data_IF_997566710464
#
_entry.id   IF_997566710464
#
_cell.length_a   1.000
_cell.length_b   1.000
_cell.length_c   1.000
_cell.angle_alpha   90.00
_cell.angle_beta   90.00
_cell.angle_gamma   90.00
#
_symmetry.space_group_name_H-M   'P 1'
#
loop_
_entity.id
_entity.type
_entity.pdbx_description
1 polymer ?
#
# COMPACT_ATOMS: atom_id res chain seq x y z
N UNK A 1 -11.27 9.35 -15.13
CA UNK A 1 -10.47 8.14 -14.69
C UNK A 1 -9.49 8.08 -13.41
N UNK A 2 -11.10 8.27 -12.70
CA UNK A 2 -11.04 7.79 -11.24
C UNK A 2 -11.42 6.48 -10.81
N UNK A 3 -11.45 5.77 -11.46
CA UNK A 3 -12.07 4.26 -11.01
C UNK A 3 -10.92 3.40 -11.03
N UNK A 4 -9.74 3.39 -11.64
CA UNK A 4 -8.79 1.98 -11.50
C UNK A 4 -8.12 1.78 -10.43
N UNK A 5 -7.83 2.64 -9.42
CA UNK A 5 -7.23 2.30 -8.13
C UNK A 5 -8.29 1.48 -6.94
N UNK A 6 -9.37 1.87 -6.99
CA UNK A 6 -10.52 1.17 -6.48
C UNK A 6 -10.75 -0.49 -6.42
N UNK A 7 -10.59 -0.84 -7.59
CA UNK A 7 -10.51 -2.48 -8.04
C UNK A 7 -9.35 -3.13 -7.56
N UNK A 8 -10.01 -3.96 -6.26
CA UNK A 8 -8.71 -4.57 -5.44
C UNK A 8 -8.47 -5.82 -6.38
N UNK A 9 -8.67 -6.16 -7.49
CA UNK A 9 -7.48 -6.91 -8.48
C UNK A 9 -6.42 -6.44 -9.49
N UNK A 10 -6.58 -4.69 -9.23
CA UNK A 10 -5.54 -3.86 -9.69
C UNK A 10 -5.00 -3.74 -8.74
N UNK A 11 -5.46 -3.74 -7.51
CA UNK A 11 -4.35 -3.25 -6.41
C UNK A 11 -3.72 -4.67 -6.08
N UNK A 12 -3.76 -5.75 -5.77
CA UNK A 12 -3.42 -6.97 -5.97
C UNK A 12 -2.08 -7.32 -7.21
N UNK A 13 -2.59 -6.76 -8.29
CA UNK A 13 -1.82 -6.93 -9.67
C UNK A 13 -0.26 -5.49 -8.98
N UNK A 14 -0.80 -4.67 -8.85
CA UNK A 14 0.22 -3.92 -8.39
C UNK A 14 1.35 -4.01 -7.35
N UNK A 15 0.77 -4.41 -6.44
CA UNK A 15 1.45 -4.76 -4.78
C UNK A 15 2.41 -5.86 -5.21
N UNK A 16 1.84 -6.75 -6.09
CA UNK A 16 2.89 -8.12 -6.58
C UNK A 16 4.24 -7.91 -7.15
N UNK A 17 3.29 -6.59 -8.10
CA UNK A 17 4.87 -5.73 -8.94
C UNK A 17 5.77 -4.85 -7.87
N UNK A 18 5.34 -4.11 -7.12
CA UNK A 18 5.58 -3.17 -6.35
C UNK A 18 6.64 -3.72 -5.52
N UNK A 19 6.95 -5.19 -4.35
CA UNK A 19 7.36 -5.53 -3.13
C UNK A 19 8.55 -5.77 -4.08
N UNK A 20 8.85 -6.76 -5.46
CA UNK A 20 9.89 -7.13 -5.54
C UNK A 20 10.59 -5.58 -6.60
N UNK A 21 10.01 -4.57 -7.17
CA UNK A 21 10.55 -3.56 -7.57
C UNK A 21 11.06 -2.57 -5.86
N UNK A 22 10.21 -2.55 -5.49
CA UNK A 22 11.25 -1.66 -4.13
C UNK A 22 12.31 -2.66 -3.51
N UNK A 23 12.27 -4.27 -3.18
CA UNK A 23 13.10 -4.65 -2.62
C UNK A 23 14.55 -4.42 -3.67
N UNK A 24 14.56 -4.33 -5.12
CA UNK A 24 15.47 -3.90 -5.77
C UNK A 24 16.22 -2.27 -5.69
N UNK A 25 14.96 -1.58 -5.42
CA UNK A 25 15.45 -0.56 -5.32
C UNK A 25 15.84 0.66 -4.06
N UNK A 26 15.65 -0.81 -2.73
CA UNK A 26 15.52 -0.09 -1.20
C UNK A 26 16.91 0.94 -1.20
N UNK A 27 17.97 0.27 -1.24
CA UNK A 27 19.50 1.05 -1.46
C UNK A 27 19.54 2.29 -1.84
N UNK A 28 19.12 2.26 -3.18
CA UNK A 28 19.29 3.58 -4.02
C UNK A 28 18.11 4.55 -3.98
N UNK A 29 17.38 3.94 -3.11
CA UNK A 29 16.02 5.01 -1.86
C UNK A 29 16.70 5.12 -0.81
N UNK A 30 17.35 4.56 -0.24
CA UNK A 30 18.11 4.80 1.39
C UNK A 30 19.06 6.05 0.66
N UNK A 31 19.48 5.79 -0.09
CA UNK A 31 21.04 6.97 -0.51
C UNK A 31 20.17 8.10 -1.10
N UNK A 32 18.68 8.10 -1.82
CA UNK A 32 18.17 9.51 -2.12
C UNK A 32 18.20 10.69 -1.10
N UNK A 33 17.76 10.14 0.29
CA UNK A 33 16.95 10.86 1.70
C UNK A 33 18.51 11.88 2.25
N UNK A 34 18.95 12.45 1.74
CA UNK A 34 20.20 13.14 2.03
C UNK A 34 19.88 14.79 2.78
N UNK A 35 18.52 14.83 3.35
CA UNK A 35 18.49 16.49 3.90
C UNK A 35 17.63 16.01 5.05
N UNK A 36 17.97 16.84 6.47
CA UNK A 36 18.96 17.31 6.62
C UNK A 36 20.73 16.29 7.16
N UNK A 37 19.82 15.15 7.57
CA UNK A 37 20.83 13.72 7.97
C UNK A 37 20.51 12.55 7.23
N UNK A 38 21.05 11.68 6.40
CA UNK A 38 20.78 10.69 5.69
C UNK A 38 20.16 9.86 6.63
N UNK A 39 19.17 9.66 6.55
CA UNK A 39 18.11 8.29 7.38
C UNK A 39 18.68 6.94 6.95
N UNK A 40 19.02 6.77 5.95
CA UNK A 40 19.49 5.57 5.64
C UNK A 40 19.02 4.45 5.18
N UNK A 41 16.92 4.72 5.79
CA UNK A 41 16.57 3.62 6.26
C UNK A 41 15.06 4.04 5.58
N UNK A 42 15.36 4.75 4.70
CA UNK A 42 14.00 5.37 3.91
C UNK A 42 13.52 4.23 2.98
N UNK A 43 14.01 3.64 1.93
CA UNK A 43 13.72 2.61 1.45
C UNK A 43 13.42 1.51 1.89
N UNK A 44 14.04 1.35 3.04
CA UNK A 44 13.93 0.31 4.16
C UNK A 44 12.19 0.41 4.37
N UNK A 45 11.78 1.87 4.71
CA UNK A 45 10.54 2.11 5.56
C UNK A 45 9.36 1.81 4.41
N UNK A 46 9.95 2.39 3.41
CA UNK A 46 8.92 2.10 1.93
C UNK A 46 8.53 0.79 1.52
N UNK A 47 9.80 0.25 1.61
CA UNK A 47 9.07 -1.42 1.03
C UNK A 47 8.51 -2.39 2.47
N UNK A 48 9.39 -2.00 3.81
CA UNK A 48 7.75 -2.92 4.56
C UNK A 48 6.77 -2.11 4.72
N UNK A 49 6.41 -0.62 5.08
CA UNK A 49 4.68 -0.47 4.46
C UNK A 49 4.26 -1.02 3.21
N UNK A 50 4.95 -1.18 2.10
CA UNK A 50 4.47 -1.73 0.59
C UNK A 50 4.20 -3.47 1.57
N UNK A 51 5.05 -4.36 1.63
CA UNK A 51 4.84 -5.67 2.02
C UNK A 51 3.64 -5.59 3.03
N UNK A 52 3.75 -4.65 4.75
CA UNK A 52 2.25 -4.85 5.38
C UNK A 52 0.99 -4.83 4.36
N UNK A 53 1.11 -4.04 3.52
CA UNK A 53 -0.09 -3.41 2.47
C UNK A 53 -0.52 -4.82 2.23
N UNK A 54 0.64 -4.92 1.15
CA UNK A 54 0.23 -6.95 0.16
C UNK A 54 -0.08 -8.00 1.25
N UNK A 55 0.49 -7.87 2.67
CA UNK A 55 -0.08 -9.00 3.56
C UNK A 55 -1.39 -8.60 4.30
N UNK A 56 -1.74 -7.43 4.08
CA UNK A 56 -3.61 -6.94 5.02
C UNK A 56 -4.45 -7.72 3.76
N UNK A 57 -3.49 -7.00 2.13
CA UNK A 57 -4.94 -7.56 1.34
C UNK A 57 -4.79 -9.11 0.81
N UNK A 58 -3.60 -9.91 1.10
CA UNK A 58 -3.25 -11.62 0.45
C UNK A 58 -4.36 -12.41 2.23
N UNK A 59 -4.99 -11.25 3.03
CA UNK A 59 -5.70 -12.07 4.28
C UNK A 59 -6.95 -11.37 3.74
N UNK A 60 -7.23 -10.78 2.46
CA UNK A 60 -8.88 -10.38 2.51
C UNK A 60 -8.96 -11.10 1.23
N UNK A 61 -10.56 -11.67 1.20
CA UNK A 61 -10.89 -12.54 0.50
C UNK A 61 -11.39 -11.84 -0.82
N UNK A 62 -10.82 -12.52 -1.82
CA UNK A 62 -11.13 -11.57 -3.50
C UNK A 62 -12.36 -11.70 -3.59
N UNK A 63 -12.85 -10.20 -3.59
CA UNK A 63 -14.02 -10.16 -3.97
C UNK A 63 -14.76 -9.62 -2.66
N UNK A 64 -14.35 -9.81 -1.42
CA UNK A 64 -15.23 -9.56 -0.09
C UNK A 64 -15.68 -8.08 -0.22
N UNK A 65 -16.98 -8.20 0.29
CA UNK A 65 -17.35 -6.57 0.23
C UNK A 65 -16.76 -5.33 1.45
N UNK A 66 -16.39 -4.50 1.28
CA UNK A 66 -15.71 -3.65 2.17
C UNK A 66 -16.68 -3.10 3.29
N UNK A 67 -16.99 -4.04 4.55
CA UNK A 67 -17.27 -2.88 5.58
C UNK A 67 -16.58 -1.66 5.84
N UNK A 68 -17.74 -0.54 5.61
CA UNK A 68 -17.57 0.99 5.64
C UNK A 68 -17.29 1.53 7.43
N UNK A 69 -16.40 0.66 7.78
CA UNK A 69 -15.50 1.22 9.47
C UNK A 69 -15.49 2.53 9.57
N UNK A 70 -16.61 3.44 10.21
CA UNK A 70 -17.31 4.83 10.26
C UNK A 70 -16.11 5.67 10.20
N UNK A 71 -16.36 6.34 8.90
CA UNK A 71 -15.22 7.69 8.78
C UNK A 71 -16.27 7.96 7.25
N UNK A 72 -17.17 9.44 7.36
CA UNK A 72 -17.62 9.19 6.01
C UNK A 72 -16.92 10.40 5.30
N UNK A 73 -16.51 10.34 3.88
CA UNK A 73 -16.41 11.23 2.76
C UNK A 73 -16.73 10.80 1.23
N UNK A 74 -18.08 10.40 0.49
CA UNK A 74 -17.83 10.13 -0.61
C UNK A 74 -18.03 8.47 -1.32
N UNK A 75 -19.30 8.22 -1.22
CA UNK A 75 -19.83 8.00 -2.23
C UNK A 75 -19.61 6.46 -3.17
N UNK A 76 -17.93 5.99 -2.74
CA UNK A 76 -17.78 5.15 -3.64
C UNK A 76 -18.08 3.48 -2.65
N UNK A 77 -18.42 2.57 -3.43
CA UNK A 77 -17.92 1.36 -2.49
C UNK A 77 -17.30 0.98 -2.80
N UNK A 78 -15.89 0.88 -1.45
CA UNK A 78 -14.63 0.85 -1.78
C UNK A 78 -15.11 -1.00 -1.43
N UNK A 79 -13.98 -1.30 -2.22
CA UNK A 79 -13.98 -2.80 -2.68
C UNK A 79 -12.18 -2.98 -1.01
N UNK A 80 -12.50 -4.47 -0.48
CA UNK A 80 -12.43 -4.67 0.82
C UNK A 80 -10.38 -4.15 0.93
N UNK A 81 -10.05 -4.65 -0.30
CA UNK A 81 -8.62 -4.41 -1.02
C UNK A 81 -7.98 -3.05 -0.44
N UNK A 82 -8.83 -1.78 -1.23
CA UNK A 82 -8.73 -0.78 -1.10
C UNK A 82 -9.30 -0.42 -0.15
N UNK A 83 -9.62 -1.10 0.92
CA UNK A 83 -9.60 -0.14 2.37
C UNK A 83 -8.38 -0.86 3.12
N UNK A 84 -7.92 -2.24 2.52
CA UNK A 84 -7.06 -2.93 3.27
C UNK A 84 -5.85 -2.34 3.31
N UNK A 85 -5.17 -1.82 1.89
CA UNK A 85 -4.64 -0.59 1.83
C UNK A 85 -4.30 0.48 2.41
N UNK A 86 -5.58 1.35 2.24
CA UNK A 86 -5.42 2.31 2.91
C UNK A 86 -5.32 2.50 4.48
N UNK A 87 -5.82 1.52 5.41
CA UNK A 87 -5.56 1.03 6.83
C UNK A 87 -3.74 0.32 6.81
N UNK A 88 -3.31 -0.18 6.12
CA UNK A 88 -1.79 -0.75 6.15
C UNK A 88 -0.87 0.85 5.97
N UNK A 89 -1.08 1.40 4.92
CA UNK A 89 -0.55 3.24 4.66
C UNK A 89 -0.72 3.97 6.20
N UNK A 90 -1.98 3.90 6.56
CA UNK A 90 -2.36 4.39 7.67
C UNK A 90 -1.70 4.46 8.94
N UNK A 91 -1.33 3.09 9.17
CA UNK A 91 -0.56 2.62 10.05
C UNK A 91 0.35 2.74 10.37
N UNK A 92 1.43 3.16 9.23
CA UNK A 92 2.65 3.02 8.70
C UNK A 92 3.42 2.08 9.23
N UNK A 93 4.66 1.46 9.06
CA UNK A 93 5.20 0.59 9.54
C UNK A 93 6.29 0.71 10.86
#
# INVERSE_FOLDING_TARGET
MAGQLGDGGVLRTWLDRAVPALEAARERIDAVNVFPVPDGDTGTNVLLTVRGAAEEVAAVPAGAPATAGGGAAGGATQDADGAAVLRALARGA
#
